data_IF_683189182325
#
_entry.id   IF_683189182325
#
_cell.length_a   1.000
_cell.length_b   1.000
_cell.length_c   1.000
_cell.angle_alpha   90.00
_cell.angle_beta   90.00
_cell.angle_gamma   90.00
#
_symmetry.space_group_name_H-M   'P 1'
#
loop_
_entity.id
_entity.type
_entity.pdbx_description
1 polymer ?
#
# COMPACT_ATOMS: atom_id res chain seq x y z
N UNK A 1 6.37 3.17 1.31
CA UNK A 1 5.79 2.85 0.40
C UNK A 1 5.73 4.02 -1.15
N UNK A 2 6.69 4.38 -1.99
CA UNK A 2 6.27 5.74 -3.35
C UNK A 2 6.09 5.44 -4.59
N UNK A 3 5.36 6.03 -5.46
CA UNK A 3 5.33 5.66 -6.58
C UNK A 3 6.90 5.42 -7.64
N UNK A 4 8.08 6.33 -7.15
CA UNK A 4 9.23 6.36 -7.56
C UNK A 4 9.49 5.10 -7.47
N UNK A 5 9.38 4.05 -6.28
CA UNK A 5 9.95 2.80 -6.30
C UNK A 5 9.32 1.73 -6.51
N UNK A 6 8.14 1.66 -7.83
CA UNK A 6 7.19 1.44 -8.81
C UNK A 6 7.75 1.08 -9.72
N UNK A 7 8.32 0.35 -10.43
CA UNK A 7 8.83 0.27 -11.99
C UNK A 7 7.55 -0.55 -12.79
N UNK A 8 7.14 -0.01 -13.67
CA UNK A 8 6.26 -0.64 -14.53
C UNK A 8 7.52 -1.31 -15.67
N UNK A 9 7.43 -2.36 -16.20
CA UNK A 9 8.29 -2.93 -17.50
C UNK A 9 7.03 -3.18 -18.28
N UNK A 10 7.00 -3.22 -19.67
CA UNK A 10 6.29 -3.57 -20.60
C UNK A 10 7.24 -4.99 -21.28
N UNK A 11 6.26 -6.27 -21.03
CA UNK A 11 6.58 -7.13 -21.47
C UNK A 11 6.30 -8.16 -22.24
N UNK A 12 5.95 -7.91 -23.79
CA UNK A 12 5.43 -8.23 -25.13
C UNK A 12 4.59 -6.97 -25.12
N UNK A 13 3.43 -7.23 -26.20
CA UNK A 13 2.23 -6.32 -26.58
C UNK A 13 1.21 -6.23 -25.67
N UNK A 14 0.56 -7.45 -24.52
CA UNK A 14 -0.39 -7.91 -23.48
C UNK A 14 -0.16 -7.66 -22.50
N UNK A 15 1.24 -7.50 -21.60
CA UNK A 15 1.64 -7.68 -20.29
C UNK A 15 2.49 -6.70 -20.14
N UNK A 16 1.70 -6.13 -18.51
CA UNK A 16 3.47 -5.41 -17.59
C UNK A 16 3.50 -5.60 -16.73
N UNK A 17 4.41 -5.98 -16.43
CA UNK A 17 5.24 -6.82 -15.24
C UNK A 17 5.75 -5.18 -14.16
N UNK A 18 5.20 -5.04 -12.84
CA UNK A 18 5.48 -4.27 -11.95
C UNK A 18 6.36 -4.93 -11.01
N UNK A 19 7.53 -4.18 -10.80
CA UNK A 19 8.76 -4.44 -10.00
C UNK A 19 8.60 -3.72 -9.07
N UNK A 20 8.86 -3.84 -7.65
CA UNK A 20 9.43 -2.74 -6.37
C UNK A 20 10.72 -2.50 -6.78
N UNK A 21 11.40 -1.50 -6.73
CA UNK A 21 13.19 -0.82 -6.94
C UNK A 21 13.68 -1.06 -5.85
N UNK A 22 12.80 -0.43 -4.24
CA UNK A 22 13.35 -0.01 -3.53
C UNK A 22 12.24 -0.77 -1.94
N UNK A 23 12.79 -1.55 -1.15
CA UNK A 23 12.00 -2.10 -0.06
C UNK A 23 12.26 -0.99 1.19
N UNK A 24 12.95 -0.07 0.48
CA UNK A 24 12.52 1.10 1.85
C UNK A 24 13.12 1.02 2.83
N UNK A 25 14.09 1.11 3.39
CA UNK A 25 14.71 0.75 4.83
C UNK A 25 13.93 0.70 5.94
N UNK A 26 14.11 -1.16 5.41
CA UNK A 26 13.32 -1.71 6.70
C UNK A 26 14.13 -1.99 8.02
N UNK A 27 13.58 -1.21 8.32
CA UNK A 27 14.01 -0.87 10.34
C UNK A 27 13.72 -2.37 10.99
N UNK A 28 15.13 -2.76 10.21
CA UNK A 28 14.97 -4.44 10.88
C UNK A 28 15.25 -3.88 12.51
N UNK A 29 14.33 -4.11 13.43
CA UNK A 29 14.74 -3.65 14.87
C UNK A 29 14.96 -2.62 15.64
N UNK A 30 13.97 -1.73 15.49
CA UNK A 30 13.99 -1.01 17.21
C UNK A 30 14.77 -0.35 17.84
N UNK A 31 15.97 0.28 16.75
CA UNK A 31 17.20 1.17 17.50
C UNK A 31 16.92 2.02 16.41
N UNK A 32 16.03 3.43 16.87
CA UNK A 32 16.69 4.87 16.44
C UNK A 32 17.72 4.94 17.17
N UNK A 33 19.48 4.46 16.61
CA UNK A 33 20.26 4.89 17.48
C UNK A 33 20.31 6.68 17.45
N UNK A 34 20.28 7.24 19.14
CA UNK A 34 19.67 7.98 19.82
C UNK A 34 21.72 8.63 19.58
N UNK A 35 22.04 8.91 18.71
CA UNK A 35 23.61 9.09 18.75
C UNK A 35 23.92 9.58 17.43
N UNK A 36 23.37 10.96 17.14
CA UNK A 36 23.95 11.71 16.50
C UNK A 36 23.01 13.49 17.33
N UNK A 37 24.40 14.42 17.48
CA UNK A 37 24.75 15.12 18.21
C UNK A 37 23.59 16.28 17.89
N UNK A 38 23.72 17.16 19.17
CA UNK A 38 23.00 18.65 19.03
C UNK A 38 23.20 19.39 18.35
N UNK A 39 22.49 20.31 16.86
CA UNK A 39 22.05 20.87 16.59
C UNK A 39 22.15 20.41 14.99
N UNK A 40 21.51 19.40 14.09
CA UNK A 40 21.24 19.25 13.57
C UNK A 40 19.97 18.89 12.99
N UNK A 41 19.01 19.76 11.97
CA UNK A 41 17.61 19.30 11.80
C UNK A 41 17.26 18.03 11.81
N UNK A 42 16.79 16.95 12.49
CA UNK A 42 15.96 16.21 12.36
C UNK A 42 16.04 15.93 10.76
N UNK A 43 16.88 15.08 9.88
CA UNK A 43 16.73 15.12 8.46
C UNK A 43 15.71 14.10 8.89
N UNK A 44 14.41 14.42 8.81
CA UNK A 44 13.00 13.37 8.31
C UNK A 44 13.41 12.47 7.20
N UNK A 45 13.98 11.37 7.09
CA UNK A 45 14.26 10.62 6.14
C UNK A 45 12.94 9.82 5.57
N UNK A 46 12.04 10.43 4.20
CA UNK A 46 11.49 9.86 3.69
C UNK A 46 10.63 10.51 2.65
N UNK A 47 9.73 10.67 2.29
CA UNK A 47 8.76 11.45 1.35
C UNK A 47 7.55 11.47 1.99
N UNK A 48 7.43 12.67 2.69
CA UNK A 48 6.19 13.12 3.59
C UNK A 48 4.99 13.02 2.81
N UNK A 49 4.83 12.96 1.76
CA UNK A 49 3.32 13.09 1.00
C UNK A 49 2.90 11.30 1.40
N UNK A 50 4.05 10.19 1.71
CA UNK A 50 3.16 8.85 1.72
C UNK A 50 3.48 8.64 3.21
N UNK A 51 4.12 8.99 4.38
CA UNK A 51 4.53 8.85 5.43
C UNK A 51 3.48 8.67 6.16
N UNK A 52 3.20 7.49 6.80
CA UNK A 52 2.07 6.53 7.60
C UNK A 52 2.29 7.76 9.12
N UNK A 53 1.06 7.59 9.56
CA UNK A 53 0.83 8.76 11.09
C UNK A 53 1.69 8.41 12.15
N UNK A 54 2.37 6.85 12.47
CA UNK A 54 3.34 6.57 13.05
C UNK A 54 4.32 6.59 12.87
N UNK A 55 4.99 6.44 11.71
CA UNK A 55 6.39 7.00 11.21
C UNK A 55 6.65 8.36 11.41
N UNK A 56 5.15 9.49 11.13
CA UNK A 56 5.64 10.43 11.67
C UNK A 56 5.88 10.89 13.17
N UNK A 57 4.98 10.14 14.13
CA UNK A 57 5.09 9.89 15.22
C UNK A 57 6.05 9.32 15.94
N UNK A 58 6.98 8.48 15.32
CA UNK A 58 8.50 7.75 15.63
C UNK A 58 7.69 6.62 16.78
N UNK A 59 6.49 6.51 16.18
CA UNK A 59 5.89 4.60 17.13
C UNK A 59 6.87 3.58 16.57
N UNK A 60 6.46 2.31 16.44
CA UNK A 60 7.01 1.12 16.23
C UNK A 60 6.01 1.15 15.10
N UNK A 61 7.02 0.67 13.66
CA UNK A 61 6.24 0.54 12.89
C UNK A 61 6.54 -1.10 11.98
N UNK A 62 5.30 -1.28 11.29
CA UNK A 62 5.28 -3.07 10.79
C UNK A 62 5.10 -2.40 9.63
N UNK A 63 4.31 -3.53 8.67
CA UNK A 63 3.92 -3.88 7.41
C UNK A 63 2.71 -3.28 6.81
N UNK A 64 2.02 -2.40 8.51
CA UNK A 64 0.75 -2.01 8.02
C UNK A 64 1.13 -0.50 7.58
N UNK A 65 2.79 0.12 7.92
CA UNK A 65 2.73 1.19 7.65
C UNK A 65 2.91 1.45 5.70
N UNK A 66 3.13 0.08 5.53
CA UNK A 66 3.52 0.15 3.91
C UNK A 66 1.97 0.31 3.54
N UNK A 67 1.04 -0.28 3.74
CA UNK A 67 -0.47 -0.55 3.37
C UNK A 67 -1.26 0.85 3.61
N UNK A 68 -0.57 1.94 4.32
CA UNK A 68 -0.85 3.53 4.48
C UNK A 68 -0.40 4.07 3.23
N UNK A 69 0.85 3.46 3.04
CA UNK A 69 1.50 4.31 2.04
C UNK A 69 1.04 3.79 0.73
N UNK A 70 0.42 2.46 0.51
CA UNK A 70 -0.47 1.80 -0.78
C UNK A 70 -1.65 2.49 -0.94
N UNK A 71 -2.05 3.05 0.24
CA UNK A 71 -3.40 3.88 0.38
C UNK A 71 -3.00 5.59 -0.90
N UNK A 72 -2.03 5.98 0.02
CA UNK A 72 -1.65 7.32 -0.74
C UNK A 72 -1.17 7.32 -2.03
N UNK A 73 -1.14 6.00 -2.71
CA UNK A 73 -0.73 5.76 -3.99
C UNK A 73 -1.72 5.91 -4.69
N UNK A 74 -3.04 4.81 -4.26
CA UNK A 74 -4.42 4.26 -4.92
C UNK A 74 -4.82 5.95 -4.46
N UNK A 75 -4.66 6.70 -3.70
CA UNK A 75 -5.59 7.85 -3.97
C UNK A 75 -5.19 8.56 -5.31
N UNK A 76 -3.55 8.60 -5.25
CA UNK A 76 -2.92 9.61 -6.24
C UNK A 76 -3.20 9.10 -7.76
N UNK A 77 -3.20 7.85 -7.65
CA UNK A 77 -3.42 7.45 -9.21
C UNK A 77 -4.97 7.39 -9.41
N UNK A 78 -6.30 7.51 -8.78
CA UNK A 78 -7.43 7.90 -8.73
C UNK A 78 -7.40 9.31 -8.85
N UNK A 79 -6.78 10.10 -8.36
CA UNK A 79 -7.37 11.62 -8.11
C UNK A 79 -6.13 12.32 -8.91
N UNK A 80 -5.15 11.88 -9.33
CA UNK A 80 -3.71 12.69 -9.55
C UNK A 80 -3.13 13.41 -8.98
N UNK A 81 -3.48 13.27 -8.16
CA UNK A 81 -2.25 14.05 -6.43
C UNK A 81 -2.21 13.33 -5.34
N UNK A 82 -1.40 13.45 -4.64
CA UNK A 82 -1.22 12.81 -3.67
C UNK A 82 -2.69 13.17 -2.18
N UNK A 83 -3.16 12.15 -1.18
CA UNK A 83 -4.25 12.67 -0.48
C UNK A 83 -4.29 13.70 -0.06
N UNK A 84 -2.55 13.90 0.51
CA UNK A 84 -2.40 15.85 1.60
C UNK A 84 -1.17 16.16 0.50
N UNK A 85 -1.55 17.30 0.57
CA UNK A 85 -0.66 18.36 -0.18
C UNK A 85 -0.66 19.75 1.36
N UNK A 86 0.49 20.32 0.96
CA UNK A 86 1.03 21.72 2.27
C UNK A 86 1.99 22.04 0.97
N UNK A 87 2.42 23.48 1.92
CA UNK A 87 3.32 24.44 1.50
C UNK A 87 5.08 23.77 1.86
N UNK A 88 4.83 23.08 2.69
CA UNK A 88 6.33 21.97 3.27
C UNK A 88 6.19 21.13 4.13
N UNK A 89 7.00 20.74 4.33
CA UNK A 89 6.82 18.82 5.23
C UNK A 89 5.98 18.61 6.29
N UNK A 90 6.44 19.71 7.07
CA UNK A 90 5.77 19.85 8.36
C UNK A 90 4.25 19.73 8.29
N UNK A 91 3.71 20.67 7.41
CA UNK A 91 1.93 20.88 7.32
C UNK A 91 1.86 19.53 6.38
N UNK A 92 2.18 18.94 5.45
CA UNK A 92 1.74 17.28 4.92
C UNK A 92 1.96 16.66 5.78
N UNK A 93 2.77 16.19 7.16
CA UNK A 93 2.71 15.65 8.14
C UNK A 93 1.89 15.87 8.97
N UNK A 94 1.25 16.88 9.28
CA UNK A 94 0.72 17.42 10.01
C UNK A 94 -0.54 16.83 9.61
N UNK A 95 -0.99 17.05 8.30
CA UNK A 95 -2.14 16.37 7.62
C UNK A 95 -2.70 14.95 7.78
N UNK A 96 -1.55 14.62 8.08
CA UNK A 96 -1.18 12.83 7.82
C UNK A 96 -2.05 12.68 9.22
N UNK A 97 -2.00 13.65 10.44
CA UNK A 97 -2.16 12.94 11.57
C UNK A 97 -3.43 13.56 12.17
N UNK A 98 -3.90 14.82 11.61
CA UNK A 98 -4.90 15.72 11.84
C UNK A 98 -6.18 15.81 10.79
N UNK A 99 -6.13 15.53 9.57
CA UNK A 99 -7.14 15.77 9.13
C UNK A 99 -8.03 14.94 8.50
N UNK A 100 -8.90 14.56 7.96
CA UNK A 100 -10.08 13.77 7.55
C UNK A 100 -9.55 13.31 6.43
N UNK A 101 -9.59 11.83 6.51
CA UNK A 101 -9.64 10.97 5.00
C UNK A 101 -9.96 11.85 3.81
N UNK A 102 -9.13 12.36 2.87
CA UNK A 102 -9.84 12.40 1.32
C UNK A 102 -11.11 11.32 1.24
N UNK A 103 -12.08 11.71 0.51
CA UNK A 103 -12.91 10.77 -0.48
C UNK A 103 -12.19 11.01 -1.81
N UNK A 104 -12.31 10.01 -2.40
CA UNK A 104 -12.10 9.61 -3.72
C UNK A 104 -13.02 10.32 -4.57
N UNK A 105 -12.56 10.59 -5.62
CA UNK A 105 -13.48 11.66 -6.93
C UNK A 105 -14.10 10.58 -7.23
N UNK A 106 -15.30 10.84 -8.07
CA UNK A 106 -16.43 10.50 -8.86
C UNK A 106 -15.80 9.57 -9.77
N UNK A 107 -15.97 8.19 -9.78
CA UNK A 107 -15.28 7.12 -10.60
C UNK A 107 -16.39 6.63 -11.19
N UNK A 108 -16.33 6.27 -12.43
CA UNK A 108 -18.16 5.65 -13.29
C UNK A 108 -17.78 4.10 -13.36
N UNK A 109 -18.31 3.57 -12.18
CA UNK A 109 -18.38 2.46 -12.03
C UNK A 109 -20.01 1.54 -11.37
N UNK A 110 -19.85 0.50 -11.01
CA UNK A 110 -21.24 -0.13 -10.77
C UNK A 110 -20.88 -0.16 -9.18
N UNK A 111 -22.08 0.29 -8.61
CA UNK A 111 -22.22 0.50 -7.23
C UNK A 111 -21.47 -0.52 -6.07
N UNK A 112 -21.27 -1.65 -6.68
CA UNK A 112 -20.45 -2.53 -6.02
C UNK A 112 -19.28 -2.05 -5.87
N UNK A 113 -18.67 -2.51 -6.83
CA UNK A 113 -17.25 -2.07 -7.22
C UNK A 113 -16.83 -0.60 -6.75
N UNK A 114 -17.64 0.13 -6.87
CA UNK A 114 -16.98 1.62 -5.62
C UNK A 114 -17.08 1.31 -4.72
N UNK A 115 -18.41 0.83 -4.12
CA UNK A 115 -18.16 0.43 -2.38
C UNK A 115 -17.31 0.12 -2.39
N UNK A 116 -16.73 -1.52 -3.01
CA UNK A 116 -15.64 -2.00 -2.36
C UNK A 116 -14.32 -0.99 -2.34
N UNK A 117 -13.89 -0.43 -3.35
CA UNK A 117 -12.93 0.31 -3.84
C UNK A 117 -12.89 1.45 -2.36
N UNK A 118 -13.92 2.45 -2.32
CA UNK A 118 -13.90 3.29 -1.06
C UNK A 118 -13.82 2.83 0.38
N UNK A 119 -14.22 1.74 0.36
CA UNK A 119 -13.93 1.06 1.63
C UNK A 119 -12.19 0.61 1.85
N UNK A 120 -12.06 0.07 0.74
CA UNK A 120 -10.47 -0.62 0.42
C UNK A 120 -9.49 0.87 0.65
N UNK A 121 -10.25 1.87 -0.32
CA UNK A 121 -9.03 3.52 0.31
C UNK A 121 -9.22 3.82 1.22
N UNK A 122 -10.29 3.92 1.99
CA UNK A 122 -10.67 4.31 3.68
C UNK A 122 -9.81 3.53 4.54
N UNK A 123 -9.79 2.41 4.74
CA UNK A 123 -9.12 1.44 5.41
C UNK A 123 -7.44 1.71 5.33
N UNK A 124 -7.05 1.50 3.82
CA UNK A 124 -5.86 2.20 3.87
C UNK A 124 -5.44 3.54 4.36
N UNK A 125 -5.86 4.55 4.03
CA UNK A 125 -5.52 5.74 4.76
C UNK A 125 -6.35 6.06 6.36
N UNK A 126 -6.66 5.09 7.03
CA UNK A 126 -6.85 4.62 8.23
C UNK A 126 -5.70 5.16 9.18
N UNK A 127 -5.58 6.20 10.16
CA UNK A 127 -4.64 6.65 10.66
C UNK A 127 -4.23 5.64 12.01
N UNK A 128 -5.66 4.69 12.40
CA UNK A 128 -5.55 3.91 13.04
C UNK A 128 -4.95 2.46 12.52
N UNK A 129 -3.93 1.76 13.19
CA UNK A 129 -3.11 0.54 12.64
C UNK A 129 -4.39 -0.54 12.55
N UNK A 130 -5.38 -0.65 13.51
CA UNK A 130 -6.04 -1.72 13.57
C UNK A 130 -7.36 -1.47 12.71
N UNK A 131 -7.58 -0.58 12.16
CA UNK A 131 -8.44 -0.04 11.02
C UNK A 131 -7.90 -0.16 9.67
N UNK A 132 -6.47 -0.13 9.09
CA UNK A 132 -6.28 -1.10 8.24
C UNK A 132 -6.58 -2.13 8.18
N UNK A 133 -6.29 -2.93 6.45
CA UNK A 133 -6.14 -4.64 6.41
C UNK A 133 -5.09 -4.91 7.30
N UNK A 134 -5.71 -6.47 7.53
CA UNK A 134 -4.79 -7.07 8.23
C UNK A 134 -3.22 -7.24 8.24
N UNK A 135 -3.28 -7.54 7.22
CA UNK A 135 -1.90 -7.65 5.96
C UNK A 135 -1.71 -7.45 4.79
N UNK A 136 -0.79 -7.31 4.13
CA UNK A 136 -0.50 -7.10 2.70
C UNK A 136 -1.42 -7.83 1.91
N UNK A 137 -1.70 -9.20 2.06
CA UNK A 137 -2.25 -10.51 1.55
C UNK A 137 -4.13 -10.32 1.57
N UNK A 138 -4.35 -9.46 2.49
CA UNK A 138 -5.54 -9.35 2.61
C UNK A 138 -6.48 -7.86 1.98
N UNK A 139 -5.17 -7.25 1.74
CA UNK A 139 -5.49 -5.59 0.67
C UNK A 139 -5.96 -6.19 -0.93
N UNK A 140 -4.58 -7.44 -1.14
CA UNK A 140 -4.09 -7.94 -2.01
C UNK A 140 -5.67 -8.34 -2.70
N UNK A 141 -6.19 -9.35 -2.01
CA UNK A 141 -8.08 -10.28 -2.44
C UNK A 141 -8.46 -9.36 -2.82
N UNK A 142 -8.40 -8.13 -2.36
CA UNK A 142 -9.42 -6.73 -2.68
C UNK A 142 -9.57 -6.49 -3.52
N UNK A 143 -7.56 -6.07 -3.95
CA UNK A 143 -7.32 -5.20 -5.45
C UNK A 143 -7.84 -6.60 -6.39
N UNK A 144 -7.22 -7.64 -6.20
CA UNK A 144 -7.75 -8.61 -6.85
C UNK A 144 -9.14 -8.83 -7.51
N UNK A 145 -9.97 -8.79 -6.85
CA UNK A 145 -11.50 -8.83 -6.90
C UNK A 145 -12.12 -7.48 -7.98
N UNK A 146 -11.24 -6.37 -7.95
CA UNK A 146 -11.60 -4.92 -8.24
C UNK A 146 -10.89 -4.81 -9.65
N UNK A 147 -9.81 -5.64 -9.45
CA UNK A 147 -9.34 -5.83 -11.10
C UNK A 147 -9.92 -6.59 -11.81
N UNK A 148 -10.42 -7.86 -11.28
CA UNK A 148 -11.65 -9.01 -12.02
C UNK A 148 -12.76 -8.28 -12.12
N UNK A 149 -13.35 -7.31 -11.82
CA UNK A 149 -14.48 -6.75 -11.68
C UNK A 149 -15.41 -7.37 -11.24
N UNK A 150 -14.93 -8.24 -9.86
CA UNK A 150 -15.93 -8.93 -8.51
C UNK A 150 -16.44 -8.34 -7.55
N UNK A 151 -17.50 -8.13 -7.06
CA UNK A 151 -18.09 -7.60 -5.84
C UNK A 151 -17.42 -8.69 -4.96
N UNK A 152 -17.48 -8.20 -3.84
CA UNK A 152 -17.15 -8.90 -2.66
C UNK A 152 -18.19 -8.84 -1.57
N UNK A 153 -19.06 -9.83 -1.13
CA UNK A 153 -19.58 -10.17 -0.07
C UNK A 153 -18.10 -10.38 1.54
N UNK A 154 -19.44 -9.77 2.39
CA UNK A 154 -18.35 -9.72 3.89
C UNK A 154 -17.27 -8.71 3.64
N UNK A 155 -17.14 -7.61 3.19
CA UNK A 155 -15.50 -7.22 2.53
C UNK A 155 -14.79 -6.79 4.16
N UNK A 156 -15.75 -6.49 5.20
CA UNK A 156 -15.00 -6.01 6.39
C UNK A 156 -14.39 -7.64 7.28
N UNK A 157 -14.85 -8.46 6.82
CA UNK A 157 -14.52 -10.09 7.37
C UNK A 157 -13.06 -10.37 6.17
N UNK A 158 -13.16 -9.93 4.95
CA UNK A 158 -11.61 -9.65 4.37
C UNK A 158 -11.09 -9.10 4.91
N UNK A 159 -10.74 -8.28 5.09
CA UNK A 159 -9.88 -7.21 5.52
C UNK A 159 -9.46 -7.87 6.46
N UNK A 160 -10.24 -8.11 7.94
CA UNK A 160 -10.18 -7.85 9.09
C UNK A 160 -10.08 -9.03 9.93
N UNK A 161 -10.82 -9.88 9.28
CA UNK A 161 -10.72 -11.46 10.03
C UNK A 161 -9.83 -12.54 9.23
N UNK A 162 -8.66 -12.79 10.11
CA UNK A 162 -7.92 -13.90 10.02
C UNK A 162 -8.02 -15.17 9.00
N UNK A 163 -8.97 -15.66 9.75
CA UNK A 163 -9.57 -17.10 8.91
C UNK A 163 -10.77 -17.15 7.95
N UNK A 164 -11.42 -15.99 7.93
CA UNK A 164 -12.13 -15.39 6.90
C UNK A 164 -11.75 -15.81 5.02
N UNK A 165 -12.17 -16.73 4.52
CA UNK A 165 -11.96 -16.94 2.99
C UNK A 165 -12.57 -16.58 2.22
N UNK A 166 -12.75 -15.49 1.19
CA UNK A 166 -13.33 -15.58 0.43
C UNK A 166 -14.02 -16.19 -0.71
N UNK A 167 -14.97 -16.31 -1.40
CA UNK A 167 -15.48 -17.67 -2.10
C UNK A 167 -15.11 -17.23 -3.27
N UNK A 168 -15.22 -17.73 -4.46
CA UNK A 168 -15.13 -17.22 -5.80
C UNK A 168 -13.92 -16.44 -6.54
N UNK A 169 -13.17 -16.07 -5.52
CA UNK A 169 -11.59 -15.70 -5.77
C UNK A 169 -10.88 -16.72 -6.37
N UNK A 170 -10.57 -18.14 -5.99
CA UNK A 170 -9.14 -18.51 -6.46
C UNK A 170 -8.37 -18.56 -5.57
N UNK A 171 -7.44 -19.25 -5.42
CA UNK A 171 -6.00 -18.97 -4.57
C UNK A 171 -4.88 -18.25 -5.00
N UNK A 172 -4.71 -17.55 -4.20
CA UNK A 172 -3.31 -16.93 -4.15
C UNK A 172 -2.11 -17.46 -4.15
N UNK A 173 -1.49 -17.69 -5.33
CA UNK A 173 -0.38 -18.36 -5.35
C UNK A 173 0.42 -17.40 -5.20
N UNK A 174 1.08 -17.04 -4.38
CA UNK A 174 3.32 -16.94 -4.43
C UNK A 174 4.35 -17.29 -4.79
N UNK A 175 4.74 -16.95 -6.43
CA UNK A 175 5.50 -17.77 -6.70
C UNK A 175 7.02 -16.70 -7.15
N UNK A 176 7.90 -17.11 -5.92
CA UNK A 176 8.94 -16.19 -5.34
C UNK A 176 9.65 -16.99 -6.75
N UNK A 177 10.19 -16.38 -7.37
CA UNK A 177 10.70 -16.68 -8.61
C UNK A 177 12.54 -16.86 -8.39
N UNK A 178 12.61 -18.66 -8.33
CA UNK A 178 13.84 -18.90 -8.54
C UNK A 178 14.83 -18.14 -10.14
N UNK A 179 16.11 -17.60 -9.68
CA UNK A 179 17.02 -17.24 -10.40
C UNK A 179 16.79 -16.74 -11.89
N UNK A 180 16.88 -15.47 -12.36
CA UNK A 180 17.00 -14.79 -13.23
C UNK A 180 18.26 -15.34 -14.14
N UNK A 181 18.45 -15.80 -16.00
CA UNK A 181 19.52 -15.82 -16.51
C UNK A 181 20.46 -15.12 -16.38
N UNK A 182 20.54 -13.94 -15.55
CA UNK A 182 21.63 -12.89 -15.41
C UNK A 182 21.85 -13.00 -14.36
N UNK A 183 21.50 -13.45 -13.25
CA UNK A 183 22.56 -14.17 -12.07
C UNK A 183 22.44 -12.99 -11.00
N UNK A 184 21.54 -11.96 -11.36
CA UNK A 184 21.24 -11.00 -10.14
C UNK A 184 19.69 -11.44 -9.46
N UNK A 185 19.97 -11.78 -8.01
CA UNK A 185 18.60 -11.90 -6.99
C UNK A 185 17.87 -10.76 -7.13
N UNK A 186 16.88 -11.06 -7.69
CA UNK A 186 15.58 -9.78 -7.85
C UNK A 186 14.45 -10.98 -7.32
N UNK A 187 13.81 -10.25 -6.39
CA UNK A 187 12.57 -10.87 -5.70
C UNK A 187 11.67 -10.26 -6.72
N UNK A 188 11.25 -11.08 -8.09
CA UNK A 188 10.07 -11.68 -8.93
C UNK A 188 8.97 -12.08 -7.94
N UNK A 189 8.01 -11.18 -7.57
CA UNK A 189 6.40 -11.69 -7.03
C UNK A 189 5.89 -12.16 -8.51
N UNK A 190 5.67 -13.33 -8.64
CA UNK A 190 4.85 -13.81 -9.78
C UNK A 190 3.36 -14.09 -8.79
N UNK A 191 2.33 -13.86 -8.93
CA UNK A 191 1.00 -14.22 -9.36
C UNK A 191 0.03 -14.98 -10.11
N UNK A 192 0.33 -16.09 -10.22
CA UNK A 192 -0.22 -17.11 -10.87
C UNK A 192 -1.69 -17.99 -9.97
N UNK A 193 -2.38 -17.84 -11.08
CA UNK A 193 -3.75 -17.82 -10.72
C UNK A 193 -4.19 -19.26 -12.18
N UNK A 194 -5.10 -20.08 -11.45
CA UNK A 194 -5.65 -21.29 -12.18
C UNK A 194 -7.50 -21.11 -11.63
N UNK A 195 -8.22 -21.11 -12.56
CA UNK A 195 -8.97 -21.20 -12.59
C UNK A 195 -9.99 -22.48 -12.54
N UNK A 196 -10.47 -22.77 -12.16
CA UNK A 196 -11.04 -24.32 -12.06
C UNK A 196 -12.47 -24.14 -13.04
#
# INVERSE_FOLDING_TARGET
MKPENIMIQRVGLASNHVTLLDFGIAQVDGRRDTTSGENAPNVITGTPRYMSPEQIRGEVVDGRSDLYSVGCVLHEMLSGSPPFLGDNSVEVMFKHLNRARPSLPAVRTSSGLRRTLETLHASLLHPNLHERPLDASRAALVFHALASRRTLRNLEKVLFEPTFQPTGLGRIREHIGSQDPFGSLRASVRWAWRAR
#
